data_IF_894117385991
#
_entry.id   IF_894117385991
#
_cell.length_a   1.000
_cell.length_b   1.000
_cell.length_c   1.000
_cell.angle_alpha   90.00
_cell.angle_beta   90.00
_cell.angle_gamma   90.00
#
_symmetry.space_group_name_H-M   'P 1'
#
loop_
_entity.id
_entity.type
_entity.pdbx_description
1 polymer ?
#
# COMPACT_ATOMS: atom_id res chain seq x y z
N UNK A 1 -9.69 -16.23 -3.82
CA UNK A 1 -9.28 -15.45 -2.82
C UNK A 1 -9.01 -14.34 -3.25
N UNK A 2 -9.97 -13.25 -2.62
CA UNK A 2 -8.99 -11.98 -3.38
C UNK A 2 -7.89 -11.34 -2.68
N UNK A 3 -6.85 -11.00 -3.33
CA UNK A 3 -6.06 -10.69 -2.58
C UNK A 3 -5.87 -9.12 -2.54
N UNK A 4 -5.58 -8.27 -1.03
CA UNK A 4 -5.86 -7.18 -0.85
C UNK A 4 -3.75 -6.83 -0.63
N UNK A 5 -3.95 -5.43 -1.02
CA UNK A 5 -2.62 -4.54 -1.43
C UNK A 5 -2.56 -3.86 -0.55
N UNK A 6 -1.30 -3.68 0.66
CA UNK A 6 -1.38 -2.76 1.20
C UNK A 6 0.26 -1.69 0.32
N UNK A 7 -0.23 -0.41 0.36
CA UNK A 7 0.81 0.22 -0.16
C UNK A 7 1.18 1.28 0.85
N UNK A 8 2.30 1.37 1.51
CA UNK A 8 2.39 2.31 2.84
C UNK A 8 4.13 3.08 2.34
N UNK A 9 3.26 4.31 2.28
CA UNK A 9 3.98 5.87 1.75
C UNK A 9 4.01 5.80 -0.43
N UNK A 10 3.15 6.97 0.31
CA UNK A 10 2.44 7.44 -1.20
C UNK A 10 3.40 8.35 -1.97
N UNK A 11 4.42 8.58 -1.81
CA UNK A 11 5.52 9.46 -2.16
C UNK A 11 5.78 8.80 -3.62
N UNK A 12 6.40 9.87 -4.74
CA UNK A 12 6.56 9.27 -6.09
C UNK A 12 6.30 7.56 -6.44
N UNK A 13 7.15 7.16 -5.50
CA UNK A 13 6.82 5.53 -6.02
C UNK A 13 5.79 5.45 -5.54
N UNK A 14 5.54 4.80 -4.71
CA UNK A 14 4.40 3.94 -3.77
C UNK A 14 2.87 4.63 -4.38
N UNK A 15 2.81 6.10 -4.32
CA UNK A 15 1.64 6.52 -5.78
C UNK A 15 1.67 5.45 -7.03
N UNK A 16 2.70 5.66 -7.44
CA UNK A 16 3.13 4.85 -8.66
C UNK A 16 2.32 3.69 -8.57
N UNK A 17 2.86 2.65 -8.13
CA UNK A 17 2.16 1.53 -7.42
C UNK A 17 0.88 1.01 -7.03
N UNK A 18 0.10 2.36 -6.09
CA UNK A 18 -1.07 2.57 -5.93
C UNK A 18 -1.96 2.64 -7.24
N UNK A 19 -1.59 3.59 -7.79
CA UNK A 19 -2.42 3.97 -8.90
C UNK A 19 -2.36 2.94 -9.79
N UNK A 20 -1.57 2.08 -10.28
CA UNK A 20 -1.51 0.97 -11.63
C UNK A 20 -2.01 -0.46 -10.39
N UNK A 21 -1.88 -0.87 -9.55
CA UNK A 21 -2.55 -1.85 -8.85
C UNK A 21 -3.96 -1.53 -8.82
N UNK A 22 -4.75 -0.44 -8.40
CA UNK A 22 -5.96 0.17 -8.45
C UNK A 22 -6.84 0.03 -10.18
N UNK A 23 -5.69 0.76 -10.99
CA UNK A 23 -5.95 0.29 -12.41
C UNK A 23 -6.51 -0.78 -13.09
N UNK A 24 -5.39 -1.90 -12.34
CA UNK A 24 -5.98 -3.26 -12.70
C UNK A 24 -6.80 -3.77 -11.67
N UNK A 25 -7.52 -3.21 -11.42
CA UNK A 25 -8.74 -3.47 -10.53
C UNK A 25 -8.93 -4.37 -9.14
N UNK A 26 -7.13 -4.01 -8.83
CA UNK A 26 -6.89 -5.02 -7.59
C UNK A 26 -7.43 -4.03 -6.15
N UNK A 27 -7.66 -4.77 -5.51
CA UNK A 27 -7.99 -3.67 -4.00
C UNK A 27 -6.86 -3.74 -3.18
N UNK A 28 -6.43 -2.18 -3.10
CA UNK A 28 -5.56 -1.76 -2.75
C UNK A 28 -5.78 -0.53 -1.43
N UNK A 29 -5.10 -0.98 -0.05
CA UNK A 29 -4.84 0.02 0.99
C UNK A 29 -3.95 0.70 1.04
N UNK A 30 -4.30 2.55 0.84
CA UNK A 30 -3.25 3.50 0.89
C UNK A 30 -2.81 3.62 2.20
N UNK A 31 -1.59 3.98 2.16
CA UNK A 31 -1.28 5.02 3.46
C UNK A 31 0.04 5.51 3.51
N UNK A 32 -0.09 6.60 4.50
CA UNK A 32 0.74 7.61 4.15
C UNK A 32 0.85 8.43 5.83
N UNK A 33 1.92 9.13 5.96
CA UNK A 33 1.69 10.14 6.85
C UNK A 33 1.06 11.66 6.96
N UNK A 34 1.08 11.80 5.40
CA UNK A 34 0.90 13.18 4.87
C UNK A 34 -0.50 12.56 4.38
N UNK A 35 -1.61 13.73 4.76
CA UNK A 35 -2.78 14.10 5.00
C UNK A 35 -2.82 14.18 3.48
N UNK A 36 -2.48 15.24 2.87
CA UNK A 36 -2.42 15.37 0.82
C UNK A 36 -2.31 14.28 0.10
N UNK A 37 -1.18 13.63 0.98
CA UNK A 37 -0.86 12.73 -0.17
C UNK A 37 -1.92 11.37 -0.09
N UNK A 38 -2.72 11.13 1.18
CA UNK A 38 -3.74 10.47 1.29
C UNK A 38 -5.09 10.59 0.77
N UNK A 39 -5.39 11.90 0.87
CA UNK A 39 -6.91 12.16 -0.19
C UNK A 39 -6.40 12.30 -1.39
N UNK A 40 -5.41 12.64 -1.42
CA UNK A 40 -4.89 12.24 -3.55
C UNK A 40 -5.55 11.01 -4.01
N UNK A 41 -4.95 9.99 -3.21
CA UNK A 41 -5.15 8.42 -3.25
C UNK A 41 -6.05 8.31 -2.57
N UNK A 42 -6.92 8.61 -2.22
CA UNK A 42 -8.58 8.12 -1.91
C UNK A 42 -9.69 7.88 -2.59
N UNK A 43 -9.36 8.70 -3.99
CA UNK A 43 -10.16 8.50 -4.69
C UNK A 43 -10.12 7.30 -5.94
N UNK A 44 -8.78 6.81 -5.64
CA UNK A 44 -8.39 5.82 -6.72
C UNK A 44 -8.01 4.24 -5.87
N UNK A 45 -7.52 4.25 -4.19
CA UNK A 45 -7.43 3.15 -3.54
C UNK A 45 -8.95 2.44 -2.86
N UNK A 46 -9.04 1.13 -2.83
CA UNK A 46 -10.21 0.88 -1.93
C UNK A 46 -10.18 1.63 -0.47
N UNK A 47 -8.86 1.48 0.14
CA UNK A 47 -8.97 2.31 1.50
C UNK A 47 -7.72 3.23 1.67
N UNK A 48 -8.07 3.98 2.15
CA UNK A 48 -7.00 5.20 2.41
C UNK A 48 -6.35 5.42 3.79
N UNK A 49 -5.51 5.32 4.22
CA UNK A 49 -6.06 5.82 5.83
C UNK A 49 -4.04 6.70 6.02
N UNK A 50 -4.33 7.72 7.00
CA UNK A 50 -2.97 8.28 7.19
C UNK A 50 -2.90 7.68 8.47
N UNK A 51 -1.65 7.47 8.71
CA UNK A 51 -0.73 6.76 9.56
C UNK A 51 0.77 6.56 9.72
N UNK A 52 1.07 6.49 10.97
CA UNK A 52 2.81 6.46 10.77
C UNK A 52 2.97 5.05 10.95
N UNK A 53 3.72 4.67 9.45
CA UNK A 53 4.41 3.00 9.31
C UNK A 53 5.68 2.93 10.24
N UNK A 54 6.42 3.63 11.02
CA UNK A 54 6.94 3.13 11.89
C UNK A 54 6.24 2.58 13.20
N UNK A 55 5.46 3.00 13.55
CA UNK A 55 4.44 3.15 14.58
C UNK A 55 4.01 1.17 14.81
N UNK A 56 4.52 0.14 15.22
CA UNK A 56 3.90 -0.76 15.11
C UNK A 56 2.85 -1.17 15.88
N UNK A 57 2.00 -0.22 16.73
CA UNK A 57 0.44 0.07 16.91
C UNK A 57 -0.65 0.08 15.73
N UNK A 58 0.53 0.85 15.04
CA UNK A 58 -0.75 1.40 13.66
C UNK A 58 -0.46 0.05 12.76
N UNK A 59 0.20 -0.61 12.47
CA UNK A 59 0.29 -1.67 12.02
C UNK A 59 -0.53 -2.87 12.62
N UNK A 60 -0.05 -2.45 14.01
CA UNK A 60 -1.11 -3.65 14.32
C UNK A 60 -2.84 -3.45 14.33
N UNK A 61 -2.97 -2.34 14.57
CA UNK A 61 -4.42 -2.06 14.20
C UNK A 61 -4.95 -2.03 12.86
N UNK A 62 -4.23 -1.65 11.98
CA UNK A 62 -4.35 -2.09 10.06
C UNK A 62 -4.76 -3.35 9.66
N UNK A 63 -4.15 -4.47 11.01
CA UNK A 63 -4.85 -6.12 10.76
C UNK A 63 -3.62 -6.00 9.93
N UNK A 64 -2.71 -5.68 9.67
CA UNK A 64 -1.24 -6.13 8.70
C UNK A 64 -0.30 -7.66 8.88
N UNK A 65 -0.70 -8.24 9.87
CA UNK A 65 -0.53 -9.35 10.40
C UNK A 65 -1.44 -10.06 8.90
N UNK A 66 -1.78 -9.81 8.24
CA UNK A 66 -2.29 -10.26 6.91
C UNK A 66 -1.82 -10.09 5.87
N UNK A 67 -1.57 -9.29 5.69
CA UNK A 67 -0.98 -7.69 4.41
C UNK A 67 0.41 -8.21 3.58
N UNK A 68 0.49 -8.60 2.69
CA UNK A 68 1.84 -8.39 1.98
C UNK A 68 2.52 -7.39 2.24
N UNK A 69 3.16 -6.58 3.35
CA UNK A 69 3.62 -5.29 3.27
C UNK A 69 4.46 -5.11 2.11
N UNK A 70 4.33 -4.47 1.16
CA UNK A 70 4.81 -4.28 -0.16
C UNK A 70 6.07 -2.93 0.45
N UNK A 71 6.91 -3.25 0.83
CA UNK A 71 7.76 -2.03 1.09
C UNK A 71 8.27 -2.53 -0.79
N UNK A 72 9.40 -1.53 -1.23
CA UNK A 72 10.45 -1.64 -2.24
C UNK A 72 10.77 -2.74 -2.09
N UNK A 73 11.59 -3.37 -1.44
CA UNK A 73 12.15 -4.57 -0.75
C UNK A 73 11.61 -6.01 -1.74
N UNK A 74 9.96 -6.04 -1.52
CA UNK A 74 9.30 -6.86 -1.40
C UNK A 74 9.07 -7.26 -2.80
N UNK A 75 8.70 -6.35 -3.43
CA UNK A 75 8.23 -6.03 -4.72
C UNK A 75 8.96 -6.20 -6.13
N UNK A 76 10.22 -6.20 -5.52
CA UNK A 76 12.12 -6.61 -5.99
C UNK A 76 11.56 -8.27 -5.90
N UNK A 77 11.46 -9.13 -4.75
CA UNK A 77 10.77 -10.68 -4.26
C UNK A 77 9.89 -10.96 -5.17
N UNK A 78 8.44 -10.64 -5.10
CA UNK A 78 7.65 -11.02 -5.72
C UNK A 78 7.56 -10.86 -7.35
N UNK A 79 8.35 -10.10 -7.82
CA UNK A 79 8.43 -9.83 -8.96
C UNK A 79 9.54 -10.66 -9.93
N UNK A 80 10.41 -11.60 -9.21
CA UNK A 80 11.39 -12.36 -9.47
C UNK A 80 10.34 -13.88 -9.27
N UNK A 81 9.79 -14.26 -10.26
CA UNK A 81 9.87 -15.01 -10.85
C UNK A 81 11.00 -14.91 -12.40
N UNK A 82 11.62 -15.71 -12.66
CA UNK A 82 12.71 -16.30 -13.61
C UNK A 82 14.04 -15.47 -12.91
N UNK A 83 15.28 -15.74 -12.23
CA UNK A 83 16.46 -16.54 -12.94
C UNK A 83 16.44 -17.75 -11.66
#
# INVERSE_FOLDING_TARGET
MKKEYAVIGLGRFGGSICKALSEEGLEVMAMDMNEDRVNEYAKIASHAVIGDSTDESVLKNLGIRNFLIMSLLRLVKIFRPVF
#
